data_IF_595865677837
#
_entry.id   IF_595865677837
#
_cell.length_a   1.000
_cell.length_b   1.000
_cell.length_c   1.000
_cell.angle_alpha   90.00
_cell.angle_beta   90.00
_cell.angle_gamma   90.00
#
_symmetry.space_group_name_H-M   'P 1'
#
loop_
_entity.id
_entity.type
_entity.pdbx_description
1 polymer ?
#
# COMPACT_ATOMS: atom_id res chain seq x y z
N UNK A 1 9.16 12.52 17.36
CA UNK A 1 8.34 11.84 15.96
C UNK A 1 9.14 10.50 15.84
N UNK A 2 9.19 9.38 16.19
CA UNK A 2 9.86 8.29 15.49
C UNK A 2 9.22 8.18 13.83
N UNK A 3 10.34 8.55 13.19
CA UNK A 3 10.23 8.47 11.39
C UNK A 3 9.57 7.06 11.50
N UNK A 4 8.52 6.80 10.75
CA UNK A 4 7.68 5.51 10.70
C UNK A 4 8.57 4.67 9.64
N UNK A 5 9.00 2.90 9.89
CA UNK A 5 9.68 2.08 8.93
C UNK A 5 8.90 1.69 8.04
N UNK A 6 9.70 1.54 6.54
CA UNK A 6 9.24 1.19 5.65
C UNK A 6 8.32 0.11 5.36
N UNK A 7 8.57 -0.80 6.95
CA UNK A 7 7.23 -2.10 7.09
C UNK A 7 5.96 -1.08 7.25
N UNK A 8 6.41 -0.18 8.65
CA UNK A 8 4.80 0.69 9.03
C UNK A 8 4.36 1.22 8.23
N UNK A 9 5.23 1.88 6.63
CA UNK A 9 4.23 2.49 5.69
C UNK A 9 3.94 1.63 4.62
N UNK A 10 3.57 0.69 4.61
CA UNK A 10 3.56 -0.74 3.59
C UNK A 10 2.34 -0.80 4.05
N UNK A 11 2.68 -0.94 5.96
CA UNK A 11 1.57 -1.71 6.44
C UNK A 11 -0.03 -0.58 6.50
N UNK A 12 0.10 0.31 7.20
CA UNK A 12 -1.01 1.47 6.80
C UNK A 12 -1.32 1.57 5.56
N UNK A 13 -0.54 1.67 4.28
CA UNK A 13 -1.14 1.41 2.54
C UNK A 13 -2.19 0.50 2.54
N UNK A 14 -1.63 -0.77 2.94
CA UNK A 14 -2.32 -1.70 2.79
C UNK A 14 -3.75 -1.84 3.66
N UNK A 15 -3.84 -1.39 4.99
CA UNK A 15 -4.85 -1.04 5.64
C UNK A 15 -5.91 -0.23 4.96
N UNK A 16 -5.32 0.97 4.26
CA UNK A 16 -6.28 1.75 3.77
C UNK A 16 -6.79 1.33 2.48
N UNK A 17 -6.22 0.59 2.00
CA UNK A 17 -6.87 0.14 0.94
C UNK A 17 -7.61 -1.16 0.75
N UNK A 18 -7.48 -2.02 2.33
CA UNK A 18 -8.64 -2.79 2.41
C UNK A 18 -9.77 -2.07 3.28
N UNK A 19 -9.80 -0.98 3.99
CA UNK A 19 -10.82 0.34 4.57
C UNK A 19 -11.56 0.80 3.10
N UNK A 20 -10.99 1.30 1.92
CA UNK A 20 -11.04 1.49 0.70
C UNK A 20 -12.56 0.30 0.17
N UNK A 21 -11.97 -0.50 0.12
CA UNK A 21 -12.47 -1.65 -0.94
C UNK A 21 -13.82 -2.28 0.19
N UNK A 22 -13.74 -1.98 1.05
CA UNK A 22 -14.95 -2.35 1.98
C UNK A 22 -15.53 -1.63 2.31
N UNK A 23 -15.74 -0.11 1.64
CA UNK A 23 -16.74 1.14 2.13
C UNK A 23 -17.09 1.33 0.92
N UNK A 24 -16.36 1.12 -0.40
CA UNK A 24 -17.15 1.69 -1.39
C UNK A 24 -17.50 0.68 -2.23
N UNK A 25 -18.69 1.34 -2.96
CA UNK A 25 -19.56 0.56 -4.19
C UNK A 25 -18.76 0.73 -5.13
N UNK A 26 -18.04 1.40 -6.19
CA UNK A 26 -17.99 1.85 -7.07
C UNK A 26 -16.99 0.04 -7.44
N UNK A 27 -16.01 0.11 -7.00
CA UNK A 27 -14.56 -0.18 -6.97
C UNK A 27 -14.92 -2.19 -7.13
N UNK A 28 -14.74 -2.52 -8.28
CA UNK A 28 -14.87 -4.01 -8.33
C UNK A 28 -13.37 -4.60 -8.57
N UNK A 29 -13.02 -6.05 -8.41
CA UNK A 29 -12.05 -6.48 -8.67
C UNK A 29 -10.96 -6.09 -10.02
N UNK A 30 -12.04 -5.84 -11.09
CA UNK A 30 -11.47 -5.70 -12.34
C UNK A 30 -11.16 -3.90 -12.34
N UNK A 31 -12.25 -3.15 -11.49
CA UNK A 31 -12.22 -2.12 -12.08
C UNK A 31 -12.06 -0.77 -10.56
N UNK A 32 -10.99 -0.57 -10.15
CA UNK A 32 -10.66 0.44 -9.13
C UNK A 32 -11.71 1.98 -10.04
N UNK A 33 -12.19 2.34 -8.54
CA UNK A 33 -12.61 4.15 -8.58
C UNK A 33 -11.27 4.13 -8.61
N UNK A 34 -11.00 6.26 -9.12
CA UNK A 34 -9.89 7.14 -8.82
C UNK A 34 -9.06 7.34 -7.47
N UNK A 35 -9.54 6.92 -6.32
CA UNK A 35 -9.15 6.97 -4.89
C UNK A 35 -8.69 5.49 -4.61
N UNK A 36 -9.27 4.58 -4.94
CA UNK A 36 -9.39 3.22 -4.72
C UNK A 36 -7.80 3.11 -5.94
N UNK A 37 -7.87 3.23 -6.99
CA UNK A 37 -6.04 3.70 -7.85
C UNK A 37 -5.16 4.39 -7.06
N UNK A 38 -5.69 5.11 -6.76
CA UNK A 38 -4.23 6.37 -6.00
C UNK A 38 -3.65 5.40 -4.45
N UNK A 39 -4.50 4.60 -3.86
CA UNK A 39 -4.22 3.80 -2.69
C UNK A 39 -3.58 2.58 -2.93
N UNK A 40 -4.09 1.96 -4.42
CA UNK A 40 -3.47 0.51 -4.61
C UNK A 40 -1.77 0.96 -5.48
N UNK A 41 -1.83 2.39 -5.71
CA UNK A 41 -0.57 2.44 -6.63
C UNK A 41 0.82 3.12 -5.42
N UNK A 42 0.31 3.70 -4.24
CA UNK A 42 0.82 3.94 -2.99
C UNK A 42 1.34 2.75 -2.48
N UNK A 43 0.34 1.50 -2.21
CA UNK A 43 0.73 0.26 -1.66
C UNK A 43 2.21 -0.35 -2.42
N UNK A 44 1.60 -0.49 -3.84
CA UNK A 44 2.32 -1.24 -4.55
C UNK A 44 4.06 -0.86 -4.59
N UNK A 45 4.13 0.88 -4.68
CA UNK A 45 5.13 1.31 -4.33
C UNK A 45 6.06 1.44 -2.96
N UNK A 46 5.32 1.34 -1.66
CA UNK A 46 5.70 1.04 -0.40
C UNK A 46 6.05 -0.65 -0.53
N UNK A 47 5.54 -1.36 -1.12
CA UNK A 47 5.48 -2.75 -1.23
C UNK A 47 6.94 -3.20 -1.41
N UNK A 48 7.31 -2.52 -3.04
CA UNK A 48 8.63 -2.88 -4.05
C UNK A 48 10.03 -2.18 -3.16
N UNK A 49 9.46 -0.87 -2.58
CA UNK A 49 10.43 0.07 -1.49
C UNK A 49 10.82 -0.85 -0.12
N UNK A 50 9.68 -1.86 0.18
CA UNK A 50 10.31 -2.53 1.32
C UNK A 50 11.00 -3.82 1.67
N UNK A 51 10.72 -4.30 -0.08
CA UNK A 51 10.90 -5.53 -1.01
C UNK A 51 12.68 -5.44 -1.11
N UNK A 52 12.69 -3.83 -1.73
CA UNK A 52 13.97 -3.75 -1.83
C UNK A 52 14.68 -4.15 -0.97
N UNK A 53 14.58 -3.31 -0.02
CA UNK A 53 15.18 -2.96 1.59
C UNK A 53 15.76 -4.28 1.95
N UNK A 54 14.61 -4.80 1.90
CA UNK A 54 15.00 -6.55 2.53
C UNK A 54 16.07 -7.07 1.74
N UNK A 55 16.25 -7.14 -0.20
CA UNK A 55 17.25 -7.41 -0.10
C UNK A 55 18.55 -7.15 0.25
N UNK A 56 19.00 -5.36 -0.06
CA UNK A 56 20.14 -4.95 0.69
C UNK A 56 20.48 -5.01 1.46
N UNK A 57 19.36 -5.36 3.06
CA UNK A 57 19.74 -6.39 3.96
C UNK A 57 20.45 -7.40 4.72
N UNK A 58 20.13 -8.16 3.01
CA UNK A 58 20.66 -10.05 3.04
C UNK A 58 22.11 -9.94 2.38
N UNK A 59 21.97 -9.01 2.00
CA UNK A 59 23.59 -8.59 1.24
C UNK A 59 24.65 -8.29 1.98
#
# INVERSE_FOLDING_TARGET
MTKRGLYELYMAAADAVREHDATCTTCTPEHRCPPGRHLYSELVRLQDDYLVQQRTRRT
#
